data_IF_129086806633
#
_entry.id   IF_129086806633
#
_cell.length_a   1.000
_cell.length_b   1.000
_cell.length_c   1.000
_cell.angle_alpha   90.00
_cell.angle_beta   90.00
_cell.angle_gamma   90.00
#
_symmetry.space_group_name_H-M   'P 1'
#
loop_
_entity.id
_entity.type
_entity.pdbx_description
1 polymer ?
#
# COMPACT_ATOMS: atom_id res chain seq x y z
N UNK A 1 21.18 -4.25 -3.95
CA UNK A 1 20.30 -3.17 -3.80
C UNK A 1 18.76 -2.76 -4.75
N UNK A 2 18.40 -3.83 -5.11
CA UNK A 2 17.32 -3.62 -6.23
C UNK A 2 16.34 -2.91 -5.11
N UNK A 3 16.03 -1.49 -5.89
CA UNK A 3 15.13 -0.37 -5.25
C UNK A 3 13.83 -0.45 -6.10
N UNK A 4 13.19 -1.88 -5.35
CA UNK A 4 12.07 -2.46 -5.67
C UNK A 4 11.10 -1.26 -5.63
N UNK A 5 10.49 -0.26 -6.24
CA UNK A 5 9.69 0.64 -6.35
C UNK A 5 8.43 0.09 -6.32
N UNK A 6 8.01 -0.58 -5.18
CA UNK A 6 6.68 -0.96 -4.70
C UNK A 6 5.33 0.11 -5.22
N UNK A 7 5.76 1.00 -5.38
CA UNK A 7 4.78 2.56 -6.17
C UNK A 7 4.86 2.42 -7.98
N UNK A 8 5.66 1.43 -8.57
CA UNK A 8 5.91 1.57 -9.42
C UNK A 8 5.58 0.15 -10.56
N UNK A 9 4.49 -0.80 -9.26
CA UNK A 9 4.37 -1.80 -9.77
C UNK A 9 2.96 -1.62 -10.37
N UNK A 10 2.37 -2.45 -11.32
CA UNK A 10 1.18 -2.49 -12.15
C UNK A 10 0.56 -2.61 -11.36
N UNK A 11 -0.22 -3.54 -9.69
CA UNK A 11 -0.41 -3.98 -8.73
C UNK A 11 -0.80 -2.29 -7.98
N UNK A 12 0.54 -1.93 -7.75
CA UNK A 12 0.08 -0.65 -7.20
C UNK A 12 -0.93 0.58 -8.52
N UNK A 13 -0.26 0.64 -9.55
CA UNK A 13 -1.16 1.43 -10.73
C UNK A 13 -2.01 1.46 -10.50
N UNK A 14 -2.37 -0.06 -10.41
CA UNK A 14 -4.05 -0.67 -10.09
C UNK A 14 -5.16 -0.18 -9.27
N UNK A 15 -4.33 0.24 -8.25
CA UNK A 15 -4.35 0.43 -6.77
C UNK A 15 -4.91 2.04 -7.27
N UNK A 16 -3.94 2.62 -7.45
CA UNK A 16 -4.33 4.09 -7.32
C UNK A 16 -5.37 4.60 -8.58
N UNK A 17 -6.22 3.77 -9.30
CA UNK A 17 -6.34 4.21 -10.49
C UNK A 17 -7.81 4.32 -10.73
N UNK A 18 -8.41 5.80 -11.13
CA UNK A 18 -9.54 5.99 -10.81
C UNK A 18 -10.61 5.38 -11.57
N UNK A 19 -10.15 4.66 -12.61
CA UNK A 19 -10.91 3.95 -13.63
C UNK A 19 -10.66 2.16 -13.85
N UNK A 20 -9.99 1.75 -12.66
CA UNK A 20 -10.17 0.68 -12.26
C UNK A 20 -11.43 -0.04 -11.26
N UNK A 21 -12.02 -1.28 -11.67
CA UNK A 21 -13.26 -1.82 -11.34
C UNK A 21 -12.71 -2.35 -9.71
N UNK A 22 -13.59 -2.25 -8.73
CA UNK A 22 -13.50 -3.07 -7.16
C UNK A 22 -12.93 -4.44 -7.01
N UNK A 23 -13.06 -5.42 -8.41
CA UNK A 23 -12.46 -6.90 -8.03
C UNK A 23 -10.97 -6.43 -8.94
N UNK A 24 -10.48 -5.34 -9.95
CA UNK A 24 -9.48 -5.16 -10.30
C UNK A 24 -8.38 -4.74 -9.01
N UNK A 25 -9.27 -4.02 -8.26
CA UNK A 25 -8.32 -3.15 -7.11
C UNK A 25 -8.22 -4.39 -5.91
N UNK A 26 -9.28 -4.89 -5.57
CA UNK A 26 -9.32 -6.32 -4.72
C UNK A 26 -7.83 -6.99 -4.95
N UNK A 27 -8.21 -7.90 -6.43
CA UNK A 27 -6.66 -8.65 -6.67
C UNK A 27 -5.66 -7.56 -6.99
N UNK A 28 -5.63 -6.49 -7.08
CA UNK A 28 -4.26 -6.30 -7.43
C UNK A 28 -3.76 -5.86 -5.56
N UNK A 29 -4.46 -5.25 -4.81
CA UNK A 29 -4.39 -5.24 -3.23
C UNK A 29 -4.10 -6.40 -2.89
N UNK A 30 -4.43 -7.61 -3.03
CA UNK A 30 -3.61 -9.03 -2.30
C UNK A 30 -2.61 -9.19 -3.06
N UNK A 31 -2.09 -9.04 -4.37
CA UNK A 31 -0.99 -9.39 -5.01
C UNK A 31 0.30 -8.48 -4.45
N UNK A 32 -0.10 -7.03 -3.94
CA UNK A 32 0.96 -6.43 -3.52
C UNK A 32 1.34 -6.73 -2.21
N UNK A 33 0.02 -7.26 -1.39
CA UNK A 33 0.14 -7.73 -0.25
C UNK A 33 1.08 -8.46 0.00
N UNK A 34 1.00 -9.83 -0.96
CA UNK A 34 2.01 -10.99 -1.25
C UNK A 34 3.49 -10.45 -1.75
N UNK A 35 3.59 -9.27 -2.69
CA UNK A 35 5.10 -8.85 -2.88
C UNK A 35 5.74 -7.99 -1.47
N UNK A 36 5.07 -7.25 -0.63
CA UNK A 36 5.53 -6.57 0.48
C UNK A 36 5.80 -7.98 1.46
N UNK A 37 5.17 -9.13 1.65
CA UNK A 37 5.61 -10.14 2.15
C UNK A 37 7.07 -10.70 1.62
N UNK A 38 7.11 -10.91 0.76
CA UNK A 38 7.85 -11.59 0.06
C UNK A 38 9.16 -10.77 0.11
N UNK A 39 8.73 -9.43 -0.03
CA UNK A 39 9.66 -8.58 0.18
C UNK A 39 10.95 -8.31 1.33
N UNK A 40 10.05 -8.65 2.59
CA UNK A 40 10.06 -8.77 4.22
C UNK A 40 10.95 -9.63 4.32
N UNK A 41 10.92 -11.10 3.46
CA UNK A 41 11.55 -12.65 3.87
C UNK A 41 12.90 -12.24 2.85
N UNK A 42 12.78 -11.53 2.21
CA UNK A 42 14.33 -11.80 1.20
C UNK A 42 15.07 -10.72 1.10
N UNK A 43 14.69 -9.70 2.15
CA UNK A 43 16.20 -8.35 2.03
C UNK A 43 16.49 -8.41 3.70
N UNK A 44 18.02 -8.92 3.85
CA UNK A 44 18.61 -8.70 4.76
C UNK A 44 18.99 -7.11 5.23
N UNK A 45 18.97 -6.69 4.78
CA UNK A 45 19.49 -4.97 4.87
C UNK A 45 17.63 -4.33 5.26
N UNK A 46 17.78 -4.76 6.82
CA UNK A 46 16.66 -4.09 7.01
C UNK A 46 15.86 -2.69 7.09
N UNK A 47 17.69 -1.74 7.05
CA UNK A 47 17.39 -0.27 6.56
C UNK A 47 17.11 -0.34 5.26
N UNK A 48 17.56 -0.54 4.38
CA UNK A 48 16.22 -0.56 3.10
C UNK A 48 15.07 -1.05 2.87
N UNK A 49 14.61 -2.10 3.71
CA UNK A 49 12.93 -2.65 4.03
C UNK A 49 13.09 -1.20 4.21
N UNK A 50 13.31 -0.70 5.72
CA UNK A 50 12.45 -0.37 6.11
C UNK A 50 11.84 1.39 5.38
N UNK A 51 13.32 1.46 4.48
CA UNK A 51 13.06 2.73 3.51
C UNK A 51 11.77 2.57 2.61
N UNK A 52 11.70 1.33 2.02
CA UNK A 52 11.20 0.50 0.97
C UNK A 52 9.48 0.66 1.10
N UNK A 53 9.02 0.27 2.54
CA UNK A 53 7.70 0.07 3.21
C UNK A 53 7.48 1.41 3.70
N UNK A 54 8.22 2.47 4.33
CA UNK A 54 8.08 3.88 4.92
C UNK A 54 7.72 4.65 3.56
N UNK A 55 8.97 4.85 2.59
CA UNK A 55 7.58 4.95 1.15
C UNK A 55 6.61 5.28 0.47
N UNK A 56 6.18 3.51 0.46
CA UNK A 56 4.94 3.02 0.09
C UNK A 56 3.77 3.48 0.98
N UNK A 57 3.70 3.39 2.18
CA UNK A 57 2.61 3.75 3.58
C UNK A 57 2.63 5.08 3.57
N UNK A 58 3.09 6.46 3.02
CA UNK A 58 3.14 7.43 2.70
C UNK A 58 2.49 7.74 1.28
N UNK A 59 2.37 7.13 0.63
CA UNK A 59 1.64 7.34 -0.42
C UNK A 59 0.52 6.80 -0.31
N UNK A 60 0.03 5.90 0.16
CA UNK A 60 -1.11 4.91 0.90
C UNK A 60 -1.67 6.10 1.92
N UNK A 61 -1.29 6.74 2.65
CA UNK A 61 -1.90 7.57 3.29
C UNK A 61 -2.61 8.98 2.62
N UNK A 62 -1.68 9.18 1.34
CA UNK A 62 -1.89 10.27 0.66
C UNK A 62 -3.29 9.95 0.07
N UNK A 63 -3.45 8.41 -0.64
CA UNK A 63 -4.47 7.78 -1.34
C UNK A 63 -6.03 8.11 -0.25
N UNK A 64 -5.71 7.64 0.92
CA UNK A 64 -6.76 7.62 2.09
C UNK A 64 -7.21 8.67 2.32
N UNK A 65 -6.34 9.92 2.31
CA UNK A 65 -6.90 10.96 3.05
C UNK A 65 -7.75 12.14 1.86
N UNK A 66 -7.33 11.34 0.06
CA UNK A 66 -7.82 11.98 -0.84
C UNK A 66 -9.68 11.08 -0.95
N UNK A 67 -9.39 9.55 -0.55
CA UNK A 67 -10.76 8.70 -0.37
C UNK A 67 -11.64 9.36 0.54
N UNK A 68 -10.94 9.85 1.47
CA UNK A 68 -12.05 10.40 3.23
C UNK A 68 -12.44 12.05 2.44
N UNK A 69 -12.04 12.35 1.86
CA UNK A 69 -12.21 13.79 1.38
C UNK A 69 -13.60 14.08 -0.35
N UNK A 70 -13.16 12.93 -0.44
CA UNK A 70 -14.09 12.43 -1.53
C UNK A 70 -15.81 11.95 -0.68
N UNK A 71 -16.20 11.99 0.52
CA UNK A 71 -17.42 11.87 1.43
C UNK A 71 -17.58 10.00 1.16
N UNK A 72 -16.89 9.00 0.60
CA UNK A 72 -17.60 7.67 0.09
C UNK A 72 -16.73 7.06 1.35
N UNK A 73 -15.89 7.42 2.24
CA UNK A 73 -15.02 6.56 3.03
C UNK A 73 -16.02 6.01 4.38
N UNK A 74 -16.80 5.30 4.82
CA UNK A 74 -16.70 4.76 6.16
C UNK A 74 -15.73 5.23 6.93
N UNK A 75 -16.13 5.38 8.18
CA UNK A 75 -14.86 5.50 9.04
C UNK A 75 -14.38 4.14 9.48
N UNK A 76 -12.97 3.82 9.31
CA UNK A 76 -12.91 2.38 10.01
C UNK A 76 -12.18 3.66 11.68
N UNK A 77 -12.93 2.87 12.27
CA UNK A 77 -12.63 3.06 13.84
C UNK A 77 -11.97 2.35 14.64
N UNK A 78 -10.43 2.66 14.29
CA UNK A 78 -9.06 2.27 14.66
C UNK A 78 -9.48 2.91 16.42
N UNK A 79 -9.33 1.56 16.92
CA UNK A 79 -9.73 1.48 18.34
C UNK A 79 -8.31 1.33 18.89
N UNK A 80 -7.50 2.40 18.95
CA UNK A 80 -6.12 2.39 19.73
C UNK A 80 -6.40 1.62 21.47
N UNK A 81 -6.34 0.38 21.11
CA UNK A 81 -6.12 0.10 22.32
C UNK A 81 -4.42 0.36 22.61
N UNK A 82 -4.56 1.22 23.74
CA UNK A 82 -3.14 1.47 24.31
C UNK A 82 -3.05 0.67 25.81
N UNK A 83 -1.86 -0.63 25.91
CA UNK A 83 -1.30 -1.15 26.62
C UNK A 83 -0.08 -0.63 27.09
#
# INVERSE_FOLDING_TARGET
>A
MIMLRLTQTEDFKTIISSCSTKEQVQKASENFMKRIIALSDAEDDTVSLFRVLRYTRFRLQTLQEAYLMNGEGEKCVGVALCY
#
